data_IF_903971235213
#
_entry.id   IF_903971235213
#
_cell.length_a   1.000
_cell.length_b   1.000
_cell.length_c   1.000
_cell.angle_alpha   90.00
_cell.angle_beta   90.00
_cell.angle_gamma   90.00
#
_symmetry.space_group_name_H-M   'P 1'
#
loop_
_entity.id
_entity.type
_entity.pdbx_description
1 polymer ?
#
# COMPACT_ATOMS: atom_id res chain seq x y z
N UNK A 1 -4.89 30.83 -24.22
CA UNK A 1 -5.02 29.08 -24.27
C UNK A 1 -6.09 28.52 -23.17
N UNK A 2 -7.41 27.37 -23.76
CA UNK A 2 -7.93 27.38 -22.68
C UNK A 2 -7.27 25.65 -21.54
N UNK A 3 -7.12 26.11 -20.25
CA UNK A 3 -6.57 25.26 -19.41
C UNK A 3 -7.36 23.93 -19.37
N UNK A 4 -6.25 22.90 -19.59
CA UNK A 4 -5.87 21.91 -19.43
C UNK A 4 -6.80 21.14 -18.36
N UNK A 5 -8.29 21.01 -18.17
CA UNK A 5 -9.14 20.37 -16.99
C UNK A 5 -8.36 19.29 -16.50
N UNK A 6 -7.76 19.26 -15.18
CA UNK A 6 -7.12 18.41 -14.43
C UNK A 6 -8.73 17.99 -13.65
N UNK A 7 -9.37 16.65 -14.49
CA UNK A 7 -9.99 15.84 -14.20
C UNK A 7 -9.41 14.99 -13.25
N UNK A 8 -10.20 14.78 -12.04
CA UNK A 8 -10.14 13.41 -10.76
C UNK A 8 -9.34 12.31 -11.34
N UNK A 9 -9.01 11.31 -11.11
CA UNK A 9 -8.03 10.39 -11.48
C UNK A 9 -9.45 9.25 -10.45
N UNK A 10 -10.12 7.92 -11.33
CA UNK A 10 -10.90 7.08 -10.71
C UNK A 10 -9.84 6.31 -10.34
N UNK A 11 -10.25 5.26 -9.28
CA UNK A 11 -9.58 4.80 -8.12
C UNK A 11 -9.71 3.13 -8.74
N UNK A 12 -10.22 2.75 -9.62
CA UNK A 12 -10.49 1.35 -10.11
C UNK A 12 -9.36 0.69 -11.15
N UNK A 13 -8.74 1.61 -11.32
CA UNK A 13 -7.92 1.28 -12.60
C UNK A 13 -6.12 1.47 -11.89
N UNK A 14 -5.64 0.80 -11.49
CA UNK A 14 -4.78 0.63 -10.99
C UNK A 14 -3.18 -0.71 -11.00
N UNK A 15 -2.28 -0.55 -10.83
CA UNK A 15 -1.63 -1.69 -10.92
C UNK A 15 -0.43 -2.12 -9.77
N UNK A 16 -0.28 -2.94 -9.33
CA UNK A 16 1.11 -2.61 -8.06
C UNK A 16 2.03 -3.92 -8.49
N UNK A 17 3.13 -3.30 -8.82
CA UNK A 17 4.07 -3.74 -8.85
C UNK A 17 5.29 -4.13 -7.57
N UNK A 18 5.66 -5.67 -7.81
CA UNK A 18 6.24 -5.93 -6.64
C UNK A 18 7.74 -6.80 -6.61
N UNK A 19 8.65 -5.98 -6.42
CA UNK A 19 10.17 -6.34 -6.53
C UNK A 19 9.86 -8.03 -6.96
N UNK A 20 10.49 -8.05 -8.22
CA UNK A 20 10.45 -9.96 -8.62
C UNK A 20 9.34 -10.73 -8.22
N UNK A 21 8.14 -10.18 -8.09
CA UNK A 21 7.21 -10.50 -8.01
C UNK A 21 6.00 -10.63 -9.21
N UNK A 22 5.53 -11.39 -9.81
CA UNK A 22 4.35 -10.89 -11.02
C UNK A 22 3.49 -11.74 -10.49
N UNK A 23 2.89 -10.74 -10.14
CA UNK A 23 1.32 -10.85 -9.73
C UNK A 23 0.25 -9.92 -10.63
N UNK A 24 -0.45 -10.62 -11.45
CA UNK A 24 -1.25 -9.88 -12.17
C UNK A 24 -2.71 -10.02 -11.18
N UNK A 25 -3.11 -8.71 -11.37
CA UNK A 25 -4.32 -7.85 -10.81
C UNK A 25 -4.87 -7.79 -9.55
N UNK A 26 -4.54 -6.70 -8.83
CA UNK A 26 -5.00 -6.78 -7.15
C UNK A 26 -6.14 -5.95 -7.46
N UNK A 27 -7.32 -6.48 -6.91
CA UNK A 27 -8.65 -6.50 -6.25
C UNK A 27 -9.01 -4.70 -5.60
N UNK A 28 -7.85 -4.71 -4.60
CA UNK A 28 -7.64 -3.85 -3.30
C UNK A 28 -6.65 -3.55 -3.01
N UNK A 29 -6.25 -2.01 -2.61
CA UNK A 29 -5.16 -2.04 -2.12
C UNK A 29 -5.65 -0.51 -0.97
N UNK A 30 -5.28 -0.97 0.15
CA UNK A 30 -5.58 0.04 1.67
C UNK A 30 -4.35 0.02 2.45
N UNK A 31 -4.61 1.36 3.21
CA UNK A 31 -3.86 1.40 4.66
C UNK A 31 -2.43 1.44 4.25
N UNK A 32 -2.24 2.22 3.23
CA UNK A 32 -0.86 3.26 3.30
C UNK A 32 -0.87 4.94 3.37
N UNK A 33 -1.50 4.75 4.63
CA UNK A 33 -1.15 6.22 5.18
C UNK A 33 0.09 6.21 5.49
N UNK A 34 0.37 7.53 5.50
CA UNK A 34 1.93 8.54 6.79
C UNK A 34 0.84 9.24 7.26
N UNK A 35 1.28 9.18 8.51
CA UNK A 35 1.36 9.90 9.48
C UNK A 35 2.64 10.52 10.50
N UNK A 36 2.23 11.70 10.83
CA UNK A 36 3.15 12.41 11.79
C UNK A 36 2.76 12.45 13.15
N UNK A 37 3.39 12.51 14.11
CA UNK A 37 2.96 12.67 15.15
C UNK A 37 3.40 14.11 15.83
N UNK A 38 2.35 14.69 16.25
CA UNK A 38 2.57 16.39 16.40
C UNK A 38 2.85 16.24 18.09
N UNK A 39 3.65 17.32 18.30
CA UNK A 39 4.01 17.50 20.11
C UNK A 39 3.96 19.15 20.11
N UNK A 40 2.66 19.16 21.06
CA UNK A 40 2.48 20.14 22.07
C UNK A 40 3.62 20.55 22.35
N UNK A 41 4.12 21.57 22.28
CA UNK A 41 5.08 22.75 23.23
C UNK A 41 5.10 23.72 23.58
N UNK A 42 5.15 24.34 24.87
CA UNK A 42 4.94 25.41 25.20
C UNK A 42 5.98 26.10 26.45
N UNK A 43 6.47 27.29 25.86
CA UNK A 43 7.63 27.63 27.06
C UNK A 43 6.40 28.82 27.49
N UNK A 44 7.45 29.14 28.91
CA UNK A 44 6.78 30.82 29.75
C UNK A 44 6.27 31.97 29.05
N UNK A 45 7.12 32.02 27.88
CA UNK A 45 6.86 33.24 27.08
C UNK A 45 5.35 33.33 26.31
N UNK A 46 5.18 31.96 25.83
CA UNK A 46 4.06 31.81 24.73
C UNK A 46 3.03 32.55 24.70
N UNK A 47 2.28 33.01 23.70
CA UNK A 47 0.54 33.16 23.75
C UNK A 47 -0.26 32.41 24.10
N UNK A 48 -1.17 32.73 24.35
CA UNK A 48 -2.49 31.70 24.40
C UNK A 48 -2.47 30.37 23.65
N UNK A 49 -1.53 29.95 22.71
CA UNK A 49 -1.88 28.92 21.75
C UNK A 49 -0.28 27.77 22.06
N UNK A 50 -0.47 26.90 21.64
CA UNK A 50 0.46 25.62 21.99
C UNK A 50 1.51 25.85 20.86
N UNK A 51 2.88 25.65 20.46
CA UNK A 51 3.60 25.45 19.23
C UNK A 51 3.40 24.07 18.80
N UNK A 52 3.17 23.81 17.62
CA UNK A 52 3.33 22.62 17.37
C UNK A 52 4.12 21.84 16.81
N UNK A 53 5.25 21.01 17.15
CA UNK A 53 6.39 20.45 16.92
C UNK A 53 6.09 19.27 15.93
N UNK A 54 6.92 18.91 14.77
CA UNK A 54 6.92 17.59 13.89
C UNK A 54 7.52 16.71 14.69
N UNK A 55 6.83 15.43 14.82
CA UNK A 55 7.84 13.94 15.91
C UNK A 55 7.77 13.11 15.03
N UNK A 56 7.32 11.99 15.18
CA UNK A 56 8.03 10.33 14.46
C UNK A 56 6.73 10.42 13.22
N UNK A 57 7.22 9.67 12.19
CA UNK A 57 6.85 9.65 11.14
C UNK A 57 6.29 7.54 11.54
N UNK A 58 4.85 7.49 10.84
CA UNK A 58 4.74 6.94 11.34
C UNK A 58 4.18 6.13 10.02
N UNK A 59 4.32 4.87 9.32
CA UNK A 59 3.82 4.34 8.01
C UNK A 59 2.61 3.60 8.33
N UNK A 60 1.67 3.15 7.82
CA UNK A 60 0.53 2.56 8.11
C UNK A 60 0.62 1.59 7.18
N UNK A 61 0.28 0.02 7.68
CA UNK A 61 0.08 -1.28 7.10
C UNK A 61 -0.50 -1.28 5.88
N UNK A 62 0.01 -1.93 4.85
CA UNK A 62 -0.51 -1.94 3.63
C UNK A 62 -1.31 -3.36 3.07
N UNK A 63 -2.56 -3.54 3.12
CA UNK A 63 -3.52 -4.46 2.55
C UNK A 63 -3.66 -4.80 1.18
N UNK A 64 -3.15 -5.38 0.95
CA UNK A 64 -3.44 -6.20 -0.84
C UNK A 64 -4.59 -7.01 -0.91
N UNK A 65 -5.73 -6.92 -1.66
CA UNK A 65 -6.33 -8.32 -2.11
C UNK A 65 -6.54 -8.62 -3.30
N UNK A 66 -6.19 -9.83 -3.81
CA UNK A 66 -6.56 -10.33 -5.26
C UNK A 66 -7.29 -11.56 -5.13
N UNK A 67 -7.72 -12.08 -6.06
CA UNK A 67 -8.50 -13.12 -6.72
C UNK A 67 -7.23 -14.13 -6.68
N UNK A 68 -7.17 -15.64 -6.54
CA UNK A 68 -6.40 -16.39 -6.10
C UNK A 68 -6.09 -16.98 -7.59
N UNK A 69 -5.02 -17.36 -7.52
CA UNK A 69 -4.40 -17.59 -8.96
C UNK A 69 -3.63 -19.46 -8.99
N UNK A 70 -2.98 -20.10 -9.62
CA UNK A 70 -2.18 -20.66 -9.75
C UNK A 70 -0.36 -20.32 -9.38
N UNK A 71 -0.78 -19.21 -9.28
CA UNK A 71 0.79 -18.34 -8.76
C UNK A 71 1.07 -18.67 -6.88
N UNK A 72 2.23 -19.12 -6.56
CA UNK A 72 2.66 -19.26 -5.58
C UNK A 72 3.62 -18.25 -4.81
N UNK A 73 3.75 -17.46 -5.87
CA UNK A 73 5.10 -16.13 -5.38
C UNK A 73 4.87 -15.75 -4.17
N UNK A 74 3.77 -14.82 -4.39
CA UNK A 74 3.14 -14.40 -2.51
C UNK A 74 3.13 -15.30 -1.77
N UNK A 75 2.76 -16.31 -1.75
CA UNK A 75 2.65 -17.28 -0.28
C UNK A 75 3.80 -17.71 -0.23
N UNK A 76 4.82 -17.83 -1.51
CA UNK A 76 6.16 -18.54 -1.05
C UNK A 76 7.13 -17.03 -0.12
N UNK A 77 6.43 -15.90 -0.41
CA UNK A 77 7.72 -14.46 -0.36
C UNK A 77 7.17 -14.88 1.20
N UNK A 78 5.82 -15.34 1.83
CA UNK A 78 5.67 -15.21 3.32
C UNK A 78 5.52 -16.40 3.93
N UNK A 79 5.96 -17.36 3.14
CA UNK A 79 5.89 -18.56 3.86
C UNK A 79 7.94 -18.54 4.60
N UNK A 80 8.90 -17.57 3.45
CA UNK A 80 10.15 -17.03 3.62
C UNK A 80 9.98 -16.24 5.06
N UNK A 81 9.15 -15.12 5.41
CA UNK A 81 9.18 -14.58 6.70
C UNK A 81 8.97 -16.02 7.78
N UNK A 82 7.93 -16.82 7.45
CA UNK A 82 7.67 -17.73 8.34
C UNK A 82 9.26 -18.12 8.81
N UNK A 83 9.67 -19.02 7.78
CA UNK A 83 11.11 -19.69 7.88
C UNK A 83 12.18 -18.57 8.19
N UNK A 84 12.27 -17.58 8.70
CA UNK A 84 13.16 -16.87 9.11
C UNK A 84 13.74 -15.73 8.45
N UNK A 85 13.46 -16.18 6.95
CA UNK A 85 14.10 -15.09 5.68
C UNK A 85 13.37 -14.22 5.13
N UNK A 86 13.12 -13.11 5.93
CA UNK A 86 12.55 -11.62 5.72
C UNK A 86 13.24 -11.63 4.68
N UNK A 87 12.68 -11.54 3.39
CA UNK A 87 13.33 -10.97 2.14
C UNK A 87 12.21 -9.45 1.88
N UNK A 88 13.25 -8.38 1.71
CA UNK A 88 12.78 -6.88 1.95
C UNK A 88 12.53 -6.56 0.59
N UNK A 89 11.21 -6.58 -0.10
CA UNK A 89 10.86 -6.09 -1.62
C UNK A 89 10.70 -4.42 -1.51
N UNK A 90 10.88 -3.56 -2.23
CA UNK A 90 10.40 -2.28 -3.03
C UNK A 90 8.85 -2.77 -3.87
N UNK A 91 8.02 -1.85 -3.52
CA UNK A 91 6.47 -2.14 -4.23
C UNK A 91 6.09 -0.98 -4.82
N UNK A 92 5.59 -0.38 -6.09
CA UNK A 92 4.93 -0.03 -6.55
C UNK A 92 3.35 0.33 -6.60
N UNK A 93 2.75 1.18 -5.79
CA UNK A 93 1.70 1.51 -6.62
C UNK A 93 0.85 2.29 -7.71
N UNK A 94 0.43 2.27 -8.92
CA UNK A 94 0.25 3.15 -9.51
C UNK A 94 -0.83 3.08 -10.33
N UNK A 95 -2.04 4.34 -10.00
CA UNK A 95 -3.06 4.68 -10.57
C UNK A 95 -2.68 4.77 -12.06
N UNK A 96 -3.52 4.36 -12.83
CA UNK A 96 -3.33 4.71 -14.28
C UNK A 96 -4.73 5.01 -15.15
N UNK A 97 -4.62 6.16 -16.01
CA UNK A 97 -5.47 6.79 -16.30
C UNK A 97 -6.84 5.62 -17.93
N UNK A 98 -7.94 6.80 -18.86
CA UNK A 98 -8.17 5.69 -19.25
C UNK A 98 -7.38 5.45 -20.51
N UNK A 99 -6.38 6.39 -21.30
CA UNK A 99 -5.25 5.52 -21.90
C UNK A 99 -4.26 4.13 -21.36
N UNK A 100 -4.55 4.36 -20.27
CA UNK A 100 -3.07 3.53 -20.02
C UNK A 100 -1.70 3.81 -19.41
N UNK A 101 -2.20 5.54 -19.62
CA UNK A 101 -0.92 6.11 -18.67
C UNK A 101 -0.34 6.54 -17.19
N UNK A 102 0.58 5.87 -16.98
CA UNK A 102 0.64 6.36 -15.52
C UNK A 102 0.69 7.56 -14.88
N UNK A 103 -0.39 8.20 -13.54
CA UNK A 103 -0.47 9.29 -13.53
C UNK A 103 -0.56 10.02 -12.05
N UNK A 104 -0.50 8.95 -11.24
CA UNK A 104 0.07 9.18 -10.08
C UNK A 104 0.83 7.64 -9.40
N UNK A 105 1.96 7.78 -8.50
CA UNK A 105 2.88 6.75 -8.74
C UNK A 105 3.35 6.61 -6.96
N UNK A 106 3.32 5.53 -6.19
CA UNK A 106 3.50 5.32 -4.68
C UNK A 106 4.98 4.56 -4.63
N UNK A 107 5.87 5.02 -4.32
CA UNK A 107 7.02 4.01 -4.06
C UNK A 107 7.04 3.65 -2.71
N UNK A 108 7.19 2.71 -2.21
CA UNK A 108 6.93 1.77 -0.69
C UNK A 108 8.48 1.04 -0.81
N UNK A 109 9.15 1.42 0.46
CA UNK A 109 10.46 0.75 0.64
C UNK A 109 10.82 -0.19 1.61
N UNK A 110 11.40 -1.01 1.13
CA UNK A 110 11.62 -1.96 2.27
C UNK A 110 10.27 -3.06 2.73
N UNK A 111 9.52 -3.46 2.00
CA UNK A 111 8.40 -3.20 2.48
C UNK A 111 8.30 -5.82 2.79
N UNK A 112 7.45 -6.08 3.59
CA UNK A 112 7.76 -7.73 3.78
C UNK A 112 6.07 -8.19 4.28
N UNK A 113 5.90 -9.15 3.98
CA UNK A 113 4.36 -9.55 4.20
C UNK A 113 4.65 -9.89 6.07
N UNK A 114 3.46 -9.39 6.76
CA UNK A 114 3.39 -9.71 8.04
C UNK A 114 2.09 -10.49 8.22
N UNK A 115 1.13 -10.62 7.25
CA UNK A 115 0.34 -11.84 7.49
C UNK A 115 -0.39 -12.11 6.20
N UNK A 116 -0.61 -13.53 6.04
CA UNK A 116 -1.52 -13.76 4.63
C UNK A 116 -2.86 -14.46 5.59
N UNK A 117 -3.73 -14.22 4.13
CA UNK A 117 -4.91 -14.43 4.71
C UNK A 117 -5.58 -15.32 3.22
N UNK A 118 -6.05 -17.01 3.84
CA UNK A 118 -6.46 -18.02 2.57
C UNK A 118 -7.70 -17.55 2.64
N UNK A 119 -8.60 -17.60 1.29
CA UNK A 119 -10.20 -17.42 1.14
C UNK A 119 -10.90 -18.00 1.92
N UNK A 120 -12.15 -17.33 2.02
CA UNK A 120 -13.25 -18.28 2.97
C UNK A 120 -14.06 -18.96 1.89
N UNK A 121 -13.76 -20.27 2.33
CA UNK A 121 -14.55 -21.21 0.87
C UNK A 121 -16.22 -21.78 1.29
N UNK A 122 -16.98 -21.15 0.81
CA UNK A 122 -18.31 -21.51 0.76
C UNK A 122 -19.05 -22.72 -0.37
N UNK A 123 -18.96 -24.12 -0.21
CA UNK A 123 -19.48 -24.89 -1.52
C UNK A 123 -20.73 -24.40 -1.81
N UNK A 124 -21.77 -23.63 -1.33
CA UNK A 124 -22.81 -22.75 -1.98
C UNK A 124 -22.94 -21.76 -2.61
N UNK A 125 -21.14 -21.02 -2.40
CA UNK A 125 -21.16 -19.89 -3.14
C UNK A 125 -20.72 -19.73 -4.27
N UNK A 126 -21.27 -18.43 -4.91
CA UNK A 126 -20.38 -18.29 -6.46
C UNK A 126 -19.55 -16.99 -6.82
N UNK A 127 -19.29 -16.46 -5.32
CA UNK A 127 -18.01 -15.69 -5.83
C UNK A 127 -16.09 -15.96 -5.91
N UNK A 128 -15.51 -15.02 -6.02
CA UNK A 128 -14.22 -15.43 -6.81
C UNK A 128 -13.98 -15.65 -4.83
N UNK A 129 -12.62 -16.78 -4.91
CA UNK A 129 -11.84 -16.85 -3.96
C UNK A 129 -10.68 -15.51 -3.69
N UNK A 130 -11.09 -14.98 -3.07
CA UNK A 130 -9.96 -13.46 -2.62
C UNK A 130 -9.07 -14.17 -1.02
N UNK A 131 -7.77 -13.77 -1.50
CA UNK A 131 -6.48 -13.86 -0.72
C UNK A 131 -6.05 -11.95 -0.34
N UNK A 132 -6.07 -12.25 0.95
CA UNK A 132 -5.74 -11.04 1.59
C UNK A 132 -3.85 -10.74 1.78
N UNK A 133 -3.33 -10.18 1.95
CA UNK A 133 -2.16 -10.08 2.05
C UNK A 133 -1.62 -8.89 2.88
N UNK A 134 -1.02 -8.42 4.29
CA UNK A 134 -0.70 -7.51 5.00
C UNK A 134 0.80 -7.39 4.78
N UNK A 135 1.39 -6.46 4.56
CA UNK A 135 2.73 -5.95 4.08
C UNK A 135 2.93 -4.67 5.51
N UNK A 136 4.13 -4.88 6.26
CA UNK A 136 4.54 -3.55 6.55
C UNK A 136 5.56 -3.01 5.84
N UNK A 137 5.88 -1.58 6.39
CA UNK A 137 7.27 -0.80 5.38
C UNK A 137 7.89 -0.28 5.94
N UNK A 138 8.79 0.36 5.39
CA UNK A 138 9.98 1.46 6.57
C UNK A 138 9.76 3.35 5.69
N UNK A 139 9.42 2.59 4.62
CA UNK A 139 9.02 4.32 3.58
C UNK A 139 7.41 4.36 2.68
N UNK A 140 7.14 5.18 2.26
CA UNK A 140 6.28 5.73 1.15
C UNK A 140 6.76 7.28 0.45
N UNK A 141 6.75 7.31 -0.67
CA UNK A 141 7.35 8.24 -1.22
C UNK A 141 6.06 8.47 -2.33
N UNK A 142 5.32 9.64 -2.63
CA UNK A 142 4.75 9.92 -3.69
C UNK A 142 5.65 10.77 -5.11
N UNK A 143 5.59 9.80 -6.00
CA UNK A 143 6.35 10.53 -7.41
C UNK A 143 5.66 11.16 -8.39
N UNK A 144 4.76 10.82 -8.37
CA UNK A 144 3.70 11.48 -9.53
C UNK A 144 2.58 11.97 -8.88
#
# INVERSE_FOLDING_TARGET
MPGQRKDPLRNFRFRVEIDGIQQAGFTEVTGFDATVDVIDYREGSDPTHVRKLSGLTKYGNITLKWGITDSMEIYNWHKGVIDGSVQRKNISIIIVDETGADKARWNIINAWPVKYGPPDLNAKGNDVAIETLELVHEGMTRVS
#
